data_IF_725312726732
#
_entry.id   IF_725312726732
#
_cell.length_a   1.000
_cell.length_b   1.000
_cell.length_c   1.000
_cell.angle_alpha   90.00
_cell.angle_beta   90.00
_cell.angle_gamma   90.00
#
_symmetry.space_group_name_H-M   'P 1'
#
loop_
_entity.id
_entity.type
_entity.pdbx_description
1 polymer ?
#
# COMPACT_ATOMS: atom_id res chain seq x y z
N UNK A 1 -0.24 19.29 3.53
CA UNK A 1 0.05 17.75 2.83
C UNK A 1 1.94 17.34 3.75
N UNK A 2 1.90 16.17 4.55
CA UNK A 2 3.56 16.61 4.70
C UNK A 2 3.79 15.43 3.87
N UNK A 3 5.23 16.23 3.35
CA UNK A 3 5.86 15.30 2.19
C UNK A 3 6.90 14.73 2.77
N UNK A 4 7.05 14.20 4.13
CA UNK A 4 7.71 13.26 5.04
C UNK A 4 7.39 12.58 5.90
N UNK A 5 7.62 11.58 6.45
CA UNK A 5 7.07 10.61 7.79
C UNK A 5 8.58 10.12 7.98
N UNK A 6 8.84 10.24 9.41
CA UNK A 6 9.78 9.81 10.10
C UNK A 6 9.05 8.82 11.37
N UNK A 7 9.62 7.65 11.02
CA UNK A 7 9.11 6.15 11.82
C UNK A 7 10.83 6.11 12.29
N UNK A 8 10.22 5.63 13.77
CA UNK A 8 11.10 4.92 14.80
C UNK A 8 10.80 4.10 15.35
N UNK A 9 10.88 3.58 16.40
CA UNK A 9 11.23 2.02 17.51
C UNK A 9 9.85 2.43 18.23
N UNK A 10 9.15 3.30 18.25
CA UNK A 10 8.06 3.76 19.16
C UNK A 10 6.69 4.17 17.90
N UNK A 11 7.25 4.69 16.39
CA UNK A 11 6.09 4.51 15.79
C UNK A 11 4.98 3.72 15.93
N UNK A 12 3.99 4.21 15.84
CA UNK A 12 2.41 3.70 16.73
C UNK A 12 1.56 3.86 15.08
N UNK A 13 1.96 4.49 13.52
CA UNK A 13 1.29 5.02 12.53
C UNK A 13 1.06 6.23 12.66
N UNK A 14 0.24 6.77 11.32
CA UNK A 14 -0.30 8.21 11.32
C UNK A 14 -1.23 8.27 10.16
N UNK A 15 -2.03 9.18 10.51
CA UNK A 15 -2.94 9.68 9.62
C UNK A 15 -2.15 10.61 9.05
N UNK A 16 -2.86 10.78 7.44
CA UNK A 16 -1.89 11.69 6.70
C UNK A 16 -3.64 12.38 6.57
N UNK A 17 -4.02 13.70 6.20
CA UNK A 17 -4.85 14.21 6.27
C UNK A 17 -4.54 14.82 4.78
N UNK A 18 -5.12 14.65 3.26
CA UNK A 18 -5.25 14.96 2.22
C UNK A 18 -6.79 15.83 2.05
N UNK A 19 -6.51 16.72 1.16
CA UNK A 19 -7.17 17.90 0.60
C UNK A 19 -7.26 17.61 -0.72
N UNK A 20 -8.46 18.35 -1.44
CA UNK A 20 -8.18 17.92 -3.20
C UNK A 20 -9.93 18.89 -3.42
N UNK A 21 -9.29 19.84 -4.30
CA UNK A 21 -10.76 20.60 -4.77
C UNK A 21 -10.83 19.19 -6.19
N UNK A 22 -12.62 18.96 -6.42
CA UNK A 22 -12.93 18.54 -7.75
C UNK A 22 -13.57 19.44 -8.46
N UNK A 23 -13.31 20.20 -9.51
CA UNK A 23 -13.62 21.09 -10.36
C UNK A 23 -14.80 20.13 -11.72
N UNK A 24 -14.58 19.19 -11.69
CA UNK A 24 -15.24 18.37 -12.88
C UNK A 24 -15.90 17.38 -12.27
N UNK A 25 -17.01 16.97 -12.61
CA UNK A 25 -18.34 15.93 -12.32
C UNK A 25 -17.11 14.31 -12.46
N UNK A 26 -17.59 13.64 -11.40
CA UNK A 26 -16.79 12.10 -11.78
C UNK A 26 -16.59 11.56 -10.46
N UNK A 27 -15.97 10.54 -10.28
CA UNK A 27 -15.73 9.43 -9.07
C UNK A 27 -14.31 9.59 -8.89
N UNK A 28 -14.11 9.99 -7.48
CA UNK A 28 -12.16 10.18 -7.18
C UNK A 28 -12.02 9.03 -6.73
N UNK A 29 -11.03 8.45 -7.10
CA UNK A 29 -10.28 7.33 -6.29
C UNK A 29 -8.53 7.63 -6.32
N UNK A 30 -8.24 7.48 -4.70
CA UNK A 30 -7.25 7.62 -4.30
C UNK A 30 -6.29 6.47 -3.56
N UNK A 31 -5.29 6.45 -4.40
CA UNK A 31 -4.41 5.01 -4.20
C UNK A 31 -2.53 5.57 -3.42
N UNK A 32 -2.62 4.48 -3.08
CA UNK A 32 -1.14 5.09 -2.17
C UNK A 32 -0.94 3.76 -2.09
N UNK A 33 0.45 4.04 -3.09
CA UNK A 33 1.33 2.75 -3.46
C UNK A 33 2.88 2.97 -2.76
N UNK A 34 3.46 2.06 -1.74
CA UNK A 34 4.77 2.20 -1.18
C UNK A 34 5.50 1.66 -2.14
N UNK A 35 6.67 1.94 -1.75
CA UNK A 35 8.24 1.30 -3.24
C UNK A 35 7.88 -0.65 -3.08
N UNK A 36 7.73 -0.53 -4.61
CA UNK A 36 8.08 -1.85 -4.97
C UNK A 36 9.14 -2.86 -4.90
N UNK A 37 8.99 -3.90 -3.99
CA UNK A 37 10.26 -4.92 -3.28
C UNK A 37 10.20 -6.01 -3.97
N UNK A 38 11.37 -6.74 -3.62
CA UNK A 38 11.60 -8.09 -3.89
C UNK A 38 11.93 -8.71 -2.53
N UNK A 39 10.77 -9.67 -1.95
CA UNK A 39 11.12 -9.98 -0.47
C UNK A 39 10.13 -11.83 -0.67
N UNK A 40 10.62 -12.16 0.13
CA UNK A 40 10.08 -13.84 1.20
C UNK A 40 9.04 -13.21 1.49
N UNK A 41 7.47 -13.74 1.39
CA UNK A 41 6.59 -13.39 2.33
C UNK A 41 6.60 -14.61 3.06
N UNK A 42 6.13 -14.50 4.45
CA UNK A 42 6.26 -15.79 5.52
C UNK A 42 4.55 -15.31 6.11
N UNK A 43 4.19 -16.40 6.38
CA UNK A 43 3.18 -16.26 7.42
C UNK A 43 3.34 -17.99 8.59
N UNK A 44 3.27 -16.43 10.08
CA UNK A 44 3.77 -17.68 11.04
C UNK A 44 2.67 -18.47 10.92
N UNK A 45 2.66 -19.44 10.84
CA UNK A 45 1.41 -20.38 11.64
C UNK A 45 1.58 -21.27 13.03
N UNK A 46 0.77 -21.36 13.88
CA UNK A 46 0.95 -22.33 15.04
C UNK A 46 -0.06 -23.58 14.73
N UNK A 47 0.79 -24.76 14.44
CA UNK A 47 -0.21 -26.25 14.80
C UNK A 47 0.12 -26.89 15.95
N UNK A 48 -0.47 -27.50 16.69
CA UNK A 48 -0.62 -28.18 17.68
C UNK A 48 0.83 -27.86 18.88
N UNK A 49 0.80 -26.44 19.13
CA UNK A 49 1.96 -26.07 20.10
C UNK A 49 3.43 -25.74 19.62
N UNK A 50 3.39 -26.40 18.27
CA UNK A 50 4.82 -26.48 17.36
C UNK A 50 4.43 -24.79 16.20
N UNK A 51 5.58 -24.35 16.33
CA UNK A 51 5.75 -23.51 14.93
C UNK A 51 6.21 -23.84 13.71
N UNK A 52 4.99 -24.58 12.87
CA UNK A 52 5.60 -24.86 11.70
C UNK A 52 5.55 -24.60 10.41
N UNK A 53 6.02 -24.42 9.29
CA UNK A 53 6.55 -23.73 8.43
C UNK A 53 5.26 -23.48 7.43
N UNK A 54 4.37 -22.24 7.70
CA UNK A 54 5.20 -21.17 6.97
C UNK A 54 5.65 -20.88 5.63
N UNK A 55 4.06 -20.95 4.87
CA UNK A 55 4.27 -20.62 3.41
C UNK A 55 5.42 -19.43 3.05
N UNK A 56 6.62 -19.89 2.23
CA UNK A 56 7.36 -19.44 1.83
C UNK A 56 7.17 -18.89 0.67
N UNK A 57 6.28 -17.51 0.54
CA UNK A 57 6.03 -16.91 -0.79
C UNK A 57 7.02 -15.81 -1.34
N UNK A 58 7.68 -15.89 -1.96
CA UNK A 58 8.89 -15.02 -3.07
C UNK A 58 7.98 -14.86 -4.03
N UNK A 59 7.84 -13.12 -3.40
CA UNK A 59 7.15 -12.23 -4.56
C UNK A 59 8.48 -11.07 -5.19
N UNK A 60 8.15 -10.51 -6.36
CA UNK A 60 8.95 -9.56 -7.15
C UNK A 60 8.30 -8.99 -7.19
N UNK A 61 8.57 -7.51 -7.87
CA UNK A 61 8.14 -6.10 -8.24
C UNK A 61 6.63 -5.77 -7.75
N UNK A 62 6.41 -6.16 -5.81
CA UNK A 62 5.30 -5.91 -5.33
C UNK A 62 5.22 -4.88 -4.38
N UNK A 63 4.50 -4.10 -4.04
CA UNK A 63 4.34 -3.22 -3.09
C UNK A 63 4.41 -2.96 -2.19
N UNK A 64 5.13 -2.77 -0.87
CA UNK A 64 5.51 -3.33 0.22
C UNK A 64 3.99 -2.55 1.02
N UNK A 65 3.25 -1.88 0.44
CA UNK A 65 1.92 -1.08 0.81
C UNK A 65 0.98 -0.75 -0.13
N UNK A 66 0.02 -0.70 0.07
CA UNK A 66 -0.77 -0.55 -0.85
C UNK A 66 -2.32 -0.56 -0.25
N UNK A 67 -2.95 0.83 -0.62
CA UNK A 67 -4.09 1.09 0.19
C UNK A 67 -4.95 1.81 -0.58
N UNK A 68 -6.61 1.86 -1.29
CA UNK A 68 -7.72 2.27 -2.18
C UNK A 68 -8.64 3.03 -1.41
N UNK A 69 -8.68 4.28 -1.37
CA UNK A 69 -9.79 5.10 -1.17
C UNK A 69 -10.55 5.65 -2.04
N UNK A 70 -12.19 5.35 -2.28
CA UNK A 70 -12.95 5.47 -3.38
C UNK A 70 -14.51 6.32 -3.36
N UNK A 71 -14.81 7.20 -4.21
CA UNK A 71 -16.52 7.46 -3.80
C UNK A 71 -17.53 6.34 -4.25
N UNK A 72 -16.94 5.79 -5.48
CA UNK A 72 -17.73 4.86 -5.91
C UNK A 72 -17.15 3.24 -5.71
N UNK A 73 -18.01 2.22 -5.76
CA UNK A 73 -17.83 0.86 -5.80
C UNK A 73 -16.59 0.78 -7.67
N UNK A 74 -15.61 0.41 -7.67
CA UNK A 74 -14.10 0.24 -8.36
C UNK A 74 -14.69 -0.43 -10.03
N UNK A 75 -15.98 -1.08 -9.62
CA UNK A 75 -16.64 -1.97 -10.41
C UNK A 75 -17.20 -1.00 -11.35
N UNK A 76 -18.16 0.37 -10.98
CA UNK A 76 -18.72 1.08 -11.32
C UNK A 76 -17.95 2.07 -12.41
N UNK A 77 -16.56 2.20 -12.47
CA UNK A 77 -16.29 3.00 -13.14
C UNK A 77 -16.28 2.28 -14.98
N UNK A 78 -16.34 0.87 -14.96
CA UNK A 78 -17.16 0.45 -16.12
C UNK A 78 -16.01 0.22 -17.49
N UNK A 79 -14.74 0.52 -16.70
CA UNK A 79 -13.76 0.38 -17.65
C UNK A 79 -12.33 -0.57 -17.01
N UNK A 80 -12.23 -1.99 -17.67
CA UNK A 80 -11.57 -2.61 -16.98
C UNK A 80 -10.16 -2.70 -17.31
N UNK A 81 -9.78 -2.29 -18.48
CA UNK A 81 -8.47 -2.70 -19.32
C UNK A 81 -7.63 -1.04 -18.57
N UNK A 82 -8.09 -0.04 -18.08
CA UNK A 82 -8.02 0.90 -17.59
C UNK A 82 -7.62 1.15 -15.83
N UNK A 83 -8.35 0.64 -15.77
CA UNK A 83 -7.95 -0.23 -13.97
C UNK A 83 -7.06 -0.83 -13.63
N UNK A 84 -6.84 -1.99 -14.79
CA UNK A 84 -5.69 -2.95 -15.00
C UNK A 84 -4.36 -1.97 -15.25
N UNK A 85 -4.13 -1.44 -16.04
CA UNK A 85 -3.54 -0.82 -16.26
C UNK A 85 -2.74 0.01 -15.56
N UNK A 86 -3.41 1.08 -14.82
CA UNK A 86 -3.44 1.51 -13.57
C UNK A 86 -3.13 0.77 -12.13
N UNK A 87 -3.06 -0.08 -12.18
CA UNK A 87 -3.43 -0.91 -11.08
C UNK A 87 -4.16 -0.79 -10.54
N UNK A 88 -5.66 0.16 -10.85
CA UNK A 88 -6.84 0.20 -9.68
C UNK A 88 -7.37 -1.06 -8.86
N UNK A 89 -7.34 -1.42 -7.88
CA UNK A 89 -7.86 -2.58 -7.16
C UNK A 89 -6.96 -3.57 -6.47
N UNK A 90 -7.04 -4.12 -5.52
CA UNK A 90 -6.14 -5.55 -5.70
C UNK A 90 -5.98 -6.79 -6.47
N UNK A 91 -7.11 -6.92 -6.99
CA UNK A 91 -6.81 -7.88 -8.09
C UNK A 91 -6.02 -7.02 -9.61
N UNK A 92 -6.19 -5.78 -9.51
CA UNK A 92 -5.43 -5.41 -10.64
C UNK A 92 -3.88 -5.24 -10.27
N UNK A 93 -3.21 -5.10 -9.51
CA UNK A 93 -1.82 -5.06 -8.62
C UNK A 93 -1.16 -6.13 -9.60
N UNK A 94 0.17 -6.03 -10.29
CA UNK A 94 0.88 -6.32 -10.91
C UNK A 94 1.84 -6.98 -10.55
N UNK A 95 2.27 -7.99 -10.02
CA UNK A 95 3.65 -8.33 -9.43
C UNK A 95 3.56 -10.24 -10.02
N UNK A 96 5.36 -10.72 -9.90
CA UNK A 96 5.12 -11.81 -10.57
C UNK A 96 5.99 -12.70 -9.03
N UNK A 97 4.80 -13.98 -8.93
CA UNK A 97 5.28 -14.99 -7.78
C UNK A 97 6.78 -15.54 -8.66
N UNK A 98 7.89 -15.50 -7.97
CA UNK A 98 8.99 -15.88 -7.94
C UNK A 98 8.85 -17.39 -7.76
N UNK A 99 9.15 -18.34 -8.71
CA UNK A 99 9.40 -19.83 -8.91
C UNK A 99 10.01 -20.40 -8.11
N UNK A 100 9.21 -21.09 -6.67
CA UNK A 100 9.64 -22.17 -6.43
C UNK A 100 9.60 -23.35 -7.41
N UNK A 101 10.74 -24.13 -7.55
CA UNK A 101 10.86 -25.67 -8.46
C UNK A 101 9.27 -25.78 -8.81
N UNK A 102 8.37 -25.94 -7.97
CA UNK A 102 7.25 -26.55 -7.96
C UNK A 102 5.81 -25.61 -8.88
N UNK A 103 6.31 -25.01 -9.35
CA UNK A 103 4.57 -23.79 -9.84
C UNK A 103 4.62 -24.45 -11.66
N UNK A 104 3.45 -25.01 -11.87
CA UNK A 104 3.09 -26.35 -13.05
C UNK A 104 1.89 -25.15 -13.62
N UNK A 105 1.16 -24.63 -13.14
CA UNK A 105 0.62 -24.29 -14.40
C UNK A 105 0.09 -22.66 -14.44
N UNK A 106 -1.12 -21.99 -14.55
CA UNK A 106 -1.31 -20.66 -14.17
C UNK A 106 -2.17 -20.71 -12.95
N UNK A 107 -2.73 -21.57 -13.02
CA UNK A 107 -4.04 -21.73 -11.92
C UNK A 107 -3.14 -21.73 -10.49
N UNK A 108 -1.78 -22.49 -10.46
CA UNK A 108 -0.68 -22.12 -9.54
C UNK A 108 -0.77 -20.90 -9.32
N UNK A 109 0.17 -19.84 -10.26
CA UNK A 109 0.30 -18.51 -10.05
C UNK A 109 -0.86 -17.42 -9.86
N UNK A 110 -1.95 -17.40 -9.94
CA UNK A 110 -3.31 -17.11 -9.52
C UNK A 110 -3.44 -17.32 -8.04
N UNK A 111 -3.17 -18.52 -7.79
CA UNK A 111 -3.23 -19.17 -6.37
C UNK A 111 -2.33 -18.37 -5.56
N UNK A 112 -1.19 -18.57 -5.92
CA UNK A 112 0.04 -17.68 -5.30
C UNK A 112 -0.24 -16.08 -5.22
N UNK A 113 -0.67 -15.41 -5.99
CA UNK A 113 -1.06 -14.23 -5.74
C UNK A 113 -1.89 -14.17 -5.03
N UNK A 114 -3.39 -14.63 -4.92
CA UNK A 114 -4.46 -14.38 -3.78
C UNK A 114 -3.59 -14.83 -2.61
N UNK A 115 -3.00 -15.73 -1.98
CA UNK A 115 -2.24 -15.80 -1.25
C UNK A 115 -1.74 -14.61 -0.54
N UNK A 116 -0.90 -14.14 -1.60
CA UNK A 116 0.09 -12.68 -1.13
C UNK A 116 -0.81 -11.66 -0.96
N UNK A 117 -1.61 -11.58 -1.83
CA UNK A 117 -2.84 -10.68 -0.97
C UNK A 117 -3.35 -10.72 0.17
N UNK A 118 -3.67 -11.93 0.59
CA UNK A 118 -4.21 -12.26 1.60
C UNK A 118 -3.42 -11.96 2.87
N UNK A 119 -2.08 -12.23 2.54
CA UNK A 119 -1.43 -12.26 3.70
C UNK A 119 -0.57 -10.63 4.00
N UNK A 120 -0.91 -9.68 3.10
CA UNK A 120 -0.55 -8.50 3.29
C UNK A 120 -2.18 -7.68 3.86
N UNK A 121 -2.81 -8.36 3.29
CA UNK A 121 -4.61 -8.29 3.95
C UNK A 121 -4.34 -7.65 5.81
N UNK A 122 -3.90 -9.39 6.17
CA UNK A 122 -3.80 -9.78 7.69
C UNK A 122 -2.93 -8.61 8.38
N UNK A 123 -1.62 -8.38 7.14
CA UNK A 123 -0.62 -7.41 7.71
C UNK A 123 -0.91 -6.17 7.75
N UNK A 124 -2.67 -5.67 7.47
CA UNK A 124 -3.12 -4.10 7.45
C UNK A 124 -2.36 -3.53 6.42
N UNK A 125 -1.43 -3.89 5.53
CA UNK A 125 -0.56 -3.38 4.29
C UNK A 125 -1.24 -3.37 3.01
N UNK A 126 -1.80 -3.69 3.08
CA UNK A 126 -3.18 -4.25 1.82
C UNK A 126 -4.60 -3.89 2.12
N UNK A 127 -5.29 -3.05 1.37
CA UNK A 127 -6.67 -2.27 1.96
C UNK A 127 -7.48 -2.07 0.53
N UNK A 128 -8.94 -2.28 1.05
CA UNK A 128 -9.30 -0.94 -0.72
C UNK A 128 -10.85 -1.24 0.02
N UNK A 129 -11.24 0.44 -0.32
CA UNK A 129 -12.46 0.95 0.27
C UNK A 129 -12.14 1.36 1.86
N UNK A 130 -10.72 1.59 2.44
CA UNK A 130 -11.29 1.70 3.98
C UNK A 130 -11.46 2.82 4.56
N UNK A 131 -11.15 4.43 3.47
CA UNK A 131 -11.16 5.48 3.97
C UNK A 131 -12.35 6.31 3.32
N UNK A 132 -13.12 7.08 4.35
CA UNK A 132 -14.43 7.72 3.46
C UNK A 132 -13.50 8.67 2.68
N UNK A 133 -14.31 9.26 1.60
CA UNK A 133 -13.84 10.41 0.97
C UNK A 133 -15.01 11.37 1.13
N UNK A 134 -15.11 12.88 2.24
CA UNK A 134 -15.86 13.73 2.76
C UNK A 134 -15.55 14.86 2.13
N UNK A 135 -17.12 15.04 1.29
CA UNK A 135 -17.12 16.52 0.92
C UNK A 135 -17.70 17.55 1.50
N UNK A 136 -17.12 18.63 1.55
CA UNK A 136 -17.46 19.97 1.99
C UNK A 136 -17.47 20.77 1.35
N UNK A 137 -19.15 21.09 0.90
CA UNK A 137 -20.00 21.57 -0.20
C UNK A 137 -19.94 20.75 -1.53
N UNK A 138 -19.59 21.13 -2.21
CA UNK A 138 -19.80 20.35 -3.80
C UNK A 138 -18.40 20.23 -4.41
N UNK A 139 -17.54 20.96 -4.18
CA UNK A 139 -16.41 20.79 -4.81
C UNK A 139 -15.40 20.35 -3.81
N UNK A 140 -14.95 20.82 -2.73
CA UNK A 140 -13.90 20.52 -1.82
C UNK A 140 -14.20 19.36 -1.29
N UNK A 141 -12.98 17.97 -1.54
CA UNK A 141 -13.14 16.79 -0.27
C UNK A 141 -11.92 16.94 0.34
N UNK A 142 -11.77 15.80 1.21
CA UNK A 142 -11.02 15.61 2.01
C UNK A 142 -10.89 13.79 2.29
N UNK A 143 -9.79 13.55 3.16
CA UNK A 143 -10.07 11.99 3.36
C UNK A 143 -8.64 11.84 4.01
N UNK A 144 -8.62 11.03 5.09
CA UNK A 144 -7.50 10.22 6.22
C UNK A 144 -6.75 9.38 5.51
N UNK A 145 -6.06 8.99 5.33
CA UNK A 145 -5.01 8.28 4.71
C UNK A 145 -3.90 7.81 6.25
N UNK A 146 -4.47 6.35 6.51
CA UNK A 146 -3.94 5.54 7.78
C UNK A 146 -2.35 4.91 7.04
N UNK A 147 -1.41 5.11 7.92
CA UNK A 147 -0.02 4.79 7.50
C UNK A 147 0.48 3.42 8.62
N UNK A 148 0.16 2.44 8.45
CA UNK A 148 -0.11 1.91 9.47
C UNK A 148 1.71 1.64 10.44
N UNK A 149 1.50 1.03 12.08
CA UNK A 149 3.21 1.09 12.20
C UNK A 149 4.20 -0.05 11.92
N UNK A 150 3.63 -1.24 10.77
CA UNK A 150 4.61 -1.64 10.03
C UNK A 150 4.72 -1.27 8.94
N UNK A 151 4.72 0.06 8.15
CA UNK A 151 5.20 0.48 7.22
C UNK A 151 6.92 0.60 6.71
N UNK A 152 7.62 0.27 5.87
CA UNK A 152 8.59 0.41 5.71
C UNK A 152 9.50 1.93 5.15
N UNK A 153 10.53 1.94 5.05
CA UNK A 153 11.41 2.86 4.73
C UNK A 153 10.88 3.18 3.63
N UNK A 154 11.03 4.10 2.76
CA UNK A 154 11.04 3.93 1.02
C UNK A 154 10.05 5.52 0.64
N UNK A 155 9.79 5.39 -0.92
CA UNK A 155 8.90 6.73 -1.57
C UNK A 155 7.59 5.77 -1.68
N UNK A 156 6.40 6.79 -1.35
CA UNK A 156 5.35 6.21 -1.13
C UNK A 156 4.57 7.12 -1.94
N UNK A 157 3.90 6.57 -3.23
CA UNK A 157 3.34 7.50 -4.15
C UNK A 157 1.43 7.72 -3.70
N UNK A 158 1.01 8.77 -3.83
CA UNK A 158 -0.41 9.11 -3.09
C UNK A 158 -1.05 9.79 -4.81
N UNK A 159 -1.34 8.49 -5.17
CA UNK A 159 -2.15 8.96 -6.89
C UNK A 159 -3.67 9.50 -6.33
N UNK A 160 -4.26 10.37 -7.19
CA UNK A 160 -5.53 11.03 -7.19
C UNK A 160 -5.79 10.52 -8.65
N UNK A 161 -6.78 10.07 -8.71
CA UNK A 161 -7.60 10.05 -10.39
C UNK A 161 -8.88 10.14 -9.91
N UNK A 162 -9.44 11.30 -10.99
CA UNK A 162 -10.79 11.72 -11.18
C UNK A 162 -11.27 10.71 -12.39
N UNK A 163 -12.19 10.17 -12.40
CA UNK A 163 -12.51 8.83 -13.18
C UNK A 163 -14.24 9.35 -13.92
N UNK A 164 -14.43 9.68 -14.92
CA UNK A 164 -16.25 10.28 -15.11
C UNK A 164 -16.42 9.22 -16.11
N UNK A 165 -17.32 8.46 -16.29
CA UNK A 165 -17.48 7.70 -17.73
C UNK A 165 -17.09 6.79 -18.18
N UNK A 166 -16.30 5.90 -17.01
CA UNK A 166 -15.33 5.03 -17.71
C UNK A 166 -13.61 5.67 -17.64
N UNK A 167 -13.70 6.78 -18.18
CA UNK A 167 -12.61 7.83 -18.69
C UNK A 167 -11.86 8.21 -17.36
N UNK A 168 -10.58 8.35 -17.53
CA UNK A 168 -9.92 9.05 -16.55
C UNK A 168 -9.91 10.68 -16.90
N UNK A 169 -10.40 11.48 -16.38
CA UNK A 169 -10.59 13.14 -16.77
C UNK A 169 -9.28 13.59 -16.09
N UNK A 170 -8.84 13.09 -14.50
CA UNK A 170 -7.43 13.73 -14.13
C UNK A 170 -6.26 12.91 -13.16
N UNK A 171 -5.51 13.46 -13.26
CA UNK A 171 -4.31 12.68 -12.35
C UNK A 171 -3.28 13.41 -11.71
N UNK A 172 -2.84 13.43 -10.62
CA UNK A 172 -2.23 13.65 -9.45
C UNK A 172 -1.28 12.97 -8.57
N UNK A 173 -0.17 12.76 -8.57
CA UNK A 173 1.04 11.92 -8.03
C UNK A 173 1.76 12.52 -6.96
N UNK A 174 1.67 12.78 -5.33
CA UNK A 174 2.01 13.25 -4.56
C UNK A 174 2.91 12.13 -3.86
N UNK A 175 4.54 12.48 -4.07
CA UNK A 175 5.59 11.58 -3.62
C UNK A 175 5.23 12.07 -1.88
N UNK A 176 5.54 11.32 -0.87
CA UNK A 176 5.38 11.25 0.74
C UNK A 176 6.96 10.09 0.96
N UNK A 177 7.55 10.78 1.80
CA UNK A 177 8.64 10.11 2.04
C UNK A 177 8.55 9.56 3.28
N UNK A 178 8.97 8.17 3.59
CA UNK A 178 8.82 7.30 4.68
C UNK A 178 10.90 7.51 5.06
N UNK A 179 10.84 7.86 6.32
CA UNK A 179 12.15 7.68 6.56
C UNK A 179 12.80 7.03 8.09
N UNK A 180 13.49 6.53 8.30
CA UNK A 180 13.91 6.19 9.50
C UNK A 180 14.64 6.86 10.44
N UNK A 181 14.08 7.31 11.67
CA UNK A 181 15.29 8.17 12.59
C UNK A 181 15.70 7.64 13.53
N UNK A 182 16.66 8.32 14.06
CA UNK A 182 17.10 7.75 15.31
C UNK A 182 18.07 6.87 15.08
N UNK A 183 18.97 6.19 14.30
CA UNK A 183 19.93 5.47 14.39
C UNK A 183 21.11 6.24 14.23
N UNK A 184 21.12 7.09 14.07
CA UNK A 184 22.25 8.04 14.33
C UNK A 184 22.68 8.66 15.98
N UNK A 185 21.41 8.63 16.62
CA UNK A 185 21.38 8.62 17.56
C UNK A 185 21.86 7.44 18.90
N UNK A 186 21.56 6.56 18.54
CA UNK A 186 21.94 5.55 19.29
C UNK A 186 23.60 5.03 19.13
N UNK A 187 24.09 5.32 17.72
CA UNK A 187 25.69 5.27 17.39
C UNK A 187 26.00 6.16 18.08
N UNK A 188 25.64 7.52 18.31
CA UNK A 188 26.12 8.59 18.50
C UNK A 188 26.31 8.81 20.18
N UNK A 189 25.38 8.23 20.93
CA UNK A 189 25.02 7.89 22.69
C UNK A 189 25.39 6.50 22.43
N UNK A 190 26.29 5.58 22.18
CA UNK A 190 26.81 4.28 22.42
C UNK A 190 28.21 4.74 22.26
N UNK A 191 28.50 5.65 21.48
CA UNK A 191 30.43 5.89 21.07
C UNK A 191 30.77 6.86 22.29
N UNK A 192 29.86 7.53 23.10
CA UNK A 192 29.86 8.35 24.17
C UNK A 192 29.73 7.71 25.48
N UNK A 193 28.80 6.49 25.35
CA UNK A 193 28.86 5.57 26.48
C UNK A 193 30.17 4.68 26.58
N UNK A 194 31.65 4.79 25.31
CA UNK A 194 31.93 3.47 25.56
C UNK A 194 33.60 4.05 25.61
N UNK A 195 33.62 5.45 25.73
CA UNK A 195 34.32 6.10 25.89
C UNK A 195 35.30 6.41 27.49
N UNK A 196 35.37 5.04 28.08
CA UNK A 196 36.38 4.72 29.32
C UNK A 196 37.50 4.24 29.27
#
# INVERSE_FOLDING_TARGET
MPRKIDIDHNFKGVKVLVYGVQNDVGNVVIIVRGPKVNQILREKGKVAGVWTNVTNLKVKDFYNYYSISSTTELERINNKSLLENLEVGLDNINFQPVKSRNILSFNDAMGLKNEALRLMQSKKLYSENTNEILYWGETLFKTFIEFPKNISKGVYNIDLYLFNDGQLQSFQSLPIIVDKVGFEEFVYNSAHENSL
#
